data_IF_584257193427
#
_entry.id   IF_584257193427
#
_cell.length_a   1.000
_cell.length_b   1.000
_cell.length_c   1.000
_cell.angle_alpha   90.00
_cell.angle_beta   90.00
_cell.angle_gamma   90.00
#
_symmetry.space_group_name_H-M   'P 1'
#
loop_
_entity.id
_entity.type
_entity.pdbx_description
1 polymer ?
#
# COMPACT_ATOMS: atom_id res chain seq x y z
N UNK A 1 18.79 5.61 11.77
CA UNK A 1 18.25 4.55 10.86
C UNK A 1 17.08 4.95 10.61
N UNK A 2 16.12 5.22 9.96
CA UNK A 2 14.77 5.23 9.07
C UNK A 2 14.33 3.85 9.04
N UNK A 3 13.07 3.61 9.52
CA UNK A 3 12.33 2.68 9.66
C UNK A 3 12.24 1.35 8.84
N UNK A 4 12.55 1.66 7.42
CA UNK A 4 13.25 0.95 6.12
C UNK A 4 14.74 0.17 6.75
N UNK A 5 15.76 0.99 7.12
CA UNK A 5 17.05 0.43 7.46
C UNK A 5 16.97 -0.13 9.11
N UNK A 6 16.26 -0.16 9.39
CA UNK A 6 15.91 -0.66 10.82
C UNK A 6 15.02 -2.51 10.24
N UNK A 7 14.14 -2.39 9.40
CA UNK A 7 13.79 -3.91 9.40
C UNK A 7 15.02 -4.27 8.30
N UNK A 8 15.46 -3.76 7.73
CA UNK A 8 17.06 -4.64 6.72
C UNK A 8 17.74 -4.90 7.72
N UNK A 9 18.13 -4.18 8.36
CA UNK A 9 19.22 -4.71 9.29
C UNK A 9 18.71 -5.86 10.37
N UNK A 10 17.08 -5.45 11.06
CA UNK A 10 16.91 -6.57 11.49
C UNK A 10 16.52 -8.28 10.60
N UNK A 11 15.96 -7.92 9.56
CA UNK A 11 16.02 -9.09 8.66
C UNK A 11 17.71 -9.44 7.85
N UNK A 12 19.15 -9.01 7.98
CA UNK A 12 20.11 -8.76 7.98
C UNK A 12 20.29 -10.42 9.49
N UNK A 13 20.06 -9.49 10.30
CA UNK A 13 20.53 -10.80 11.80
C UNK A 13 19.66 -11.37 12.15
N UNK A 14 18.51 -11.25 11.29
CA UNK A 14 17.44 -12.85 11.57
C UNK A 14 18.10 -13.83 10.22
N UNK A 15 18.59 -13.09 9.17
CA UNK A 15 19.52 -14.34 8.57
C UNK A 15 20.57 -15.30 9.45
N UNK A 16 21.43 -14.24 9.22
CA UNK A 16 22.80 -14.54 10.07
C UNK A 16 22.41 -15.46 10.71
N UNK A 17 21.30 -15.35 11.92
CA UNK A 17 21.41 -15.78 13.52
C UNK A 17 20.84 -17.05 13.16
N UNK A 18 19.59 -17.15 12.78
CA UNK A 18 18.53 -18.36 12.72
C UNK A 18 18.38 -19.22 11.75
N UNK A 19 18.78 -18.74 10.74
CA UNK A 19 18.70 -19.64 8.84
C UNK A 19 19.95 -20.14 8.79
N UNK A 20 19.67 -21.28 7.66
CA UNK A 20 21.37 -21.38 7.41
C UNK A 20 22.28 -22.81 7.87
N UNK A 21 21.13 -23.13 8.76
CA UNK A 21 21.91 -24.47 9.35
C UNK A 21 21.23 -25.77 9.58
N UNK A 22 21.83 -26.52 8.00
CA UNK A 22 21.33 -27.78 7.41
C UNK A 22 19.76 -28.34 7.69
N UNK A 23 19.16 -27.44 8.14
CA UNK A 23 17.52 -27.70 8.41
C UNK A 23 16.70 -27.82 6.77
N UNK A 24 15.57 -28.98 6.63
CA UNK A 24 14.83 -28.79 6.15
C UNK A 24 14.04 -27.70 5.79
N UNK A 25 14.09 -27.16 4.20
CA UNK A 25 12.92 -25.76 3.85
C UNK A 25 11.99 -25.67 4.56
N UNK A 26 11.35 -26.47 4.56
CA UNK A 26 9.91 -26.36 5.83
C UNK A 26 10.00 -25.35 7.00
N UNK A 27 11.00 -25.93 7.91
CA UNK A 27 11.55 -25.35 8.80
C UNK A 27 12.38 -23.84 8.28
N UNK A 28 12.87 -23.48 7.53
CA UNK A 28 13.08 -22.46 7.29
C UNK A 28 12.11 -21.25 6.96
N UNK A 29 11.22 -21.92 5.88
CA UNK A 29 9.62 -21.14 6.14
C UNK A 29 9.47 -20.82 7.69
N UNK A 30 8.69 -21.84 8.20
CA UNK A 30 7.97 -21.89 9.56
C UNK A 30 8.54 -20.30 10.43
N UNK A 31 9.90 -20.51 10.39
CA UNK A 31 10.96 -19.85 10.98
C UNK A 31 10.63 -18.30 10.37
N UNK A 32 10.36 -18.02 9.12
CA UNK A 32 10.20 -16.79 8.68
C UNK A 32 8.50 -16.40 8.57
N UNK A 33 7.73 -17.20 8.72
CA UNK A 33 6.21 -16.72 9.13
C UNK A 33 6.20 -16.62 10.72
N UNK A 34 6.64 -17.07 11.57
CA UNK A 34 6.63 -16.50 12.78
C UNK A 34 7.14 -15.81 12.78
N UNK A 35 8.44 -15.22 12.49
CA UNK A 35 9.26 -13.76 12.30
C UNK A 35 8.33 -12.54 11.85
N UNK A 36 7.32 -12.98 10.68
CA UNK A 36 6.85 -11.64 10.10
C UNK A 36 5.42 -11.80 10.41
N UNK A 37 4.93 -12.42 11.54
CA UNK A 37 3.58 -12.28 12.54
C UNK A 37 4.19 -10.99 13.56
N UNK A 38 5.01 -11.14 13.76
CA UNK A 38 5.44 -9.57 14.78
C UNK A 38 5.49 -8.66 14.47
N UNK A 39 5.68 -8.96 13.20
CA UNK A 39 5.77 -7.29 12.63
C UNK A 39 4.05 -6.69 11.95
N UNK A 40 3.92 -5.89 12.16
CA UNK A 40 2.46 -5.62 11.99
C UNK A 40 1.78 -4.63 10.97
N UNK A 41 2.98 -4.75 10.01
CA UNK A 41 2.37 -3.85 9.22
C UNK A 41 2.57 -4.62 7.50
N UNK A 42 2.31 -4.55 6.30
CA UNK A 42 2.61 -5.35 5.19
C UNK A 42 3.51 -5.05 4.67
N UNK A 43 3.93 -3.49 4.77
CA UNK A 43 4.92 -2.97 4.59
C UNK A 43 6.31 -3.82 4.83
N UNK A 44 6.91 -3.29 6.15
CA UNK A 44 7.63 -3.87 6.50
C UNK A 44 7.94 -5.67 6.30
N UNK A 45 6.67 -6.15 6.88
CA UNK A 45 6.48 -7.63 5.99
C UNK A 45 7.24 -7.49 4.88
N UNK A 46 7.14 -6.74 3.64
CA UNK A 46 7.52 -6.87 2.52
C UNK A 46 9.31 -6.53 2.34
N UNK A 47 9.16 -5.23 2.95
CA UNK A 47 10.94 -4.89 3.04
C UNK A 47 11.51 -6.16 3.76
N UNK A 48 11.49 -6.75 4.75
CA UNK A 48 11.93 -7.92 5.10
C UNK A 48 11.84 -9.18 4.71
N UNK A 49 11.01 -9.54 3.68
CA UNK A 49 11.21 -10.44 2.92
C UNK A 49 12.31 -10.43 1.51
N UNK A 50 11.89 -9.10 0.80
CA UNK A 50 13.10 -8.01 -0.08
C UNK A 50 14.10 -8.21 0.58
N UNK A 51 14.56 -7.82 1.60
CA UNK A 51 16.10 -7.97 2.03
C UNK A 51 16.44 -9.57 2.10
N UNK A 52 15.92 -10.30 3.01
CA UNK A 52 16.00 -12.03 3.17
C UNK A 52 16.11 -12.29 1.39
N UNK A 53 15.02 -11.92 0.51
CA UNK A 53 15.11 -12.40 -1.20
C UNK A 53 17.07 -12.52 -1.39
N UNK A 54 17.21 -10.85 -1.35
CA UNK A 54 18.70 -10.51 -1.89
C UNK A 54 19.66 -10.92 -1.31
N UNK A 55 19.74 -11.37 0.14
CA UNK A 55 21.09 -12.06 0.78
C UNK A 55 20.92 -13.76 0.15
N UNK A 56 19.54 -14.33 0.09
CA UNK A 56 19.66 -15.77 -0.41
C UNK A 56 20.02 -15.75 -1.77
N UNK A 57 19.49 -14.77 -3.05
CA UNK A 57 19.97 -14.23 -4.31
C UNK A 57 21.52 -14.46 -4.06
N UNK A 58 21.74 -13.62 -3.41
CA UNK A 58 23.32 -13.15 -3.39
C UNK A 58 24.15 -14.39 -3.18
N UNK A 59 23.47 -14.54 -1.81
CA UNK A 59 24.75 -16.01 -1.28
C UNK A 59 24.43 -17.32 -2.26
N UNK A 60 23.31 -17.46 -3.12
CA UNK A 60 23.12 -18.42 -4.28
C UNK A 60 24.34 -18.23 -5.11
N UNK A 61 24.36 -16.86 -5.74
CA UNK A 61 25.39 -16.21 -6.57
C UNK A 61 26.82 -16.44 -6.25
N UNK A 62 27.11 -16.09 -5.35
CA UNK A 62 28.43 -16.39 -4.74
C UNK A 62 29.04 -17.91 -4.30
N UNK A 63 28.06 -18.56 -4.29
CA UNK A 63 28.40 -20.32 -4.01
C UNK A 63 28.41 -20.46 -5.88
N UNK A 64 28.12 -20.48 -6.49
CA UNK A 64 27.70 -20.30 -8.31
C UNK A 64 29.08 -20.36 -8.12
N UNK A 65 29.69 -19.09 -8.15
CA UNK A 65 30.97 -18.43 -8.89
C UNK A 65 32.17 -19.37 -7.81
N UNK A 66 31.84 -19.53 -6.59
CA UNK A 66 33.26 -20.40 -5.47
C UNK A 66 33.18 -21.95 -6.61
N UNK A 67 31.78 -23.08 -6.54
CA UNK A 67 31.52 -24.13 -6.59
C UNK A 67 31.54 -24.67 -7.81
N UNK A 68 31.31 -23.43 -8.74
CA UNK A 68 30.16 -23.76 -10.01
C UNK A 68 30.33 -22.94 -11.22
N UNK A 69 31.62 -22.46 -10.81
CA UNK A 69 32.48 -20.76 -11.97
C UNK A 69 31.53 -20.03 -12.35
N UNK A 70 30.27 -19.50 -11.50
CA UNK A 70 29.36 -18.90 -11.62
C UNK A 70 27.92 -19.17 -12.66
N UNK A 71 28.14 -20.25 -13.33
CA UNK A 71 26.66 -21.14 -13.59
C UNK A 71 26.01 -21.92 -13.01
N UNK A 72 24.70 -22.37 -12.99
CA UNK A 72 23.88 -23.01 -12.32
C UNK A 72 24.68 -24.43 -12.43
N UNK A 73 23.87 -25.46 -11.39
CA UNK A 73 24.34 -26.50 -11.46
C UNK A 73 23.08 -27.62 -10.69
N UNK A 74 22.51 -27.89 -11.39
CA UNK A 74 21.22 -28.51 -10.81
C UNK A 74 21.05 -29.75 -9.70
N UNK A 75 22.67 -30.16 -10.35
CA UNK A 75 22.85 -31.37 -9.22
C UNK A 75 23.29 -31.12 -7.50
N UNK A 76 22.99 -30.13 -7.94
CA UNK A 76 23.67 -29.14 -6.48
C UNK A 76 22.73 -29.43 -5.55
N UNK A 77 23.23 -30.04 -4.05
CA UNK A 77 21.76 -30.12 -3.09
C UNK A 77 21.80 -28.94 -2.45
N UNK A 78 23.15 -27.40 -2.21
CA UNK A 78 22.80 -26.35 -1.70
C UNK A 78 22.17 -25.59 -2.78
N UNK A 79 21.92 -25.63 -3.91
CA UNK A 79 21.70 -24.96 -4.88
C UNK A 79 19.73 -25.21 -5.22
N UNK A 80 19.77 -26.56 -4.92
CA UNK A 80 18.47 -27.49 -4.56
C UNK A 80 17.57 -26.45 -3.41
N UNK A 81 18.13 -26.64 -2.63
CA UNK A 81 17.81 -25.84 -1.48
C UNK A 81 17.38 -24.38 -0.99
N UNK A 82 18.38 -23.60 -1.75
CA UNK A 82 18.09 -22.55 -1.98
C UNK A 82 17.63 -21.71 -2.65
N UNK A 83 17.30 -22.69 -4.00
CA UNK A 83 16.16 -22.39 -5.01
C UNK A 83 14.78 -22.37 -4.47
N UNK A 84 14.78 -23.76 -3.81
CA UNK A 84 13.36 -23.69 -3.23
C UNK A 84 13.04 -22.78 -2.25
N UNK A 85 13.53 -22.52 -0.89
CA UNK A 85 13.56 -21.50 -0.78
C UNK A 85 13.41 -19.98 -1.30
N UNK A 86 13.96 -19.43 -2.28
CA UNK A 86 13.64 -18.13 -3.07
C UNK A 86 12.16 -18.49 -3.67
N UNK A 87 11.50 -19.70 -4.25
CA UNK A 87 10.33 -19.89 -4.59
C UNK A 87 9.47 -19.09 -3.57
N UNK A 88 9.33 -20.29 -1.81
CA UNK A 88 8.71 -19.98 -1.06
C UNK A 88 8.32 -17.68 -0.51
N UNK A 89 9.56 -17.43 -0.90
CA UNK A 89 10.18 -16.28 -0.31
C UNK A 89 9.11 -15.35 -1.71
N UNK A 90 8.95 -16.02 -3.07
CA UNK A 90 8.79 -15.03 -3.85
C UNK A 90 6.89 -15.56 -3.84
N UNK A 91 6.49 -16.57 -3.07
CA UNK A 91 5.28 -16.73 -3.48
C UNK A 91 4.39 -15.62 -2.27
N UNK A 92 5.28 -15.78 -0.99
CA UNK A 92 4.84 -14.79 0.13
C UNK A 92 5.08 -13.12 -0.36
N UNK A 93 6.11 -12.71 -0.97
CA UNK A 93 6.46 -11.73 -1.86
C UNK A 93 5.06 -11.36 -2.94
N UNK A 94 4.87 -12.30 -3.35
CA UNK A 94 3.51 -11.48 -4.43
C UNK A 94 2.67 -11.73 -4.21
N UNK A 95 2.16 -11.85 -2.71
CA UNK A 95 0.82 -11.63 -2.10
C UNK A 95 0.70 -10.17 -1.09
N UNK A 96 2.21 -9.43 -0.66
CA UNK A 96 2.36 -8.43 0.06
C UNK A 96 3.03 -7.09 -1.27
N UNK A 97 2.36 -6.33 -1.04
CA UNK A 97 2.67 -5.08 -2.20
C UNK A 97 3.80 -4.76 -2.60
N UNK A 98 3.89 -4.76 -3.70
CA UNK A 98 5.33 -4.47 -4.51
C UNK A 98 6.28 -3.60 -3.91
N UNK A 99 7.19 -3.86 -3.94
CA UNK A 99 8.28 -2.96 -3.30
C UNK A 99 9.17 -2.10 -4.53
N UNK A 100 8.57 -1.08 -4.75
CA UNK A 100 9.62 -0.34 -6.01
C UNK A 100 11.10 0.11 -5.38
N UNK A 101 11.71 -0.87 -5.91
CA UNK A 101 13.09 -0.22 -5.86
C UNK A 101 12.98 1.23 -6.42
N UNK A 102 12.98 2.47 -5.61
CA UNK A 102 13.15 3.55 -5.71
C UNK A 102 14.33 4.16 -6.81
N UNK A 103 14.95 3.80 -7.81
CA UNK A 103 16.28 4.29 -8.45
C UNK A 103 15.60 5.36 -9.39
N UNK A 104 16.14 6.67 -8.92
CA UNK A 104 15.89 7.64 -9.87
C UNK A 104 14.68 8.53 -9.50
N UNK A 105 14.02 9.35 -8.85
CA UNK A 105 13.37 10.44 -8.31
C UNK A 105 13.83 11.87 -8.61
N UNK A 106 13.61 12.06 -9.97
CA UNK A 106 13.41 13.53 -10.22
C UNK A 106 13.39 13.93 -9.72
N UNK A 107 14.31 15.17 -8.73
CA UNK A 107 13.86 16.44 -8.01
C UNK A 107 12.36 17.52 -8.54
N UNK A 108 11.43 17.25 -8.09
CA UNK A 108 10.28 17.89 -7.85
C UNK A 108 10.41 18.79 -6.40
N UNK A 109 11.27 19.73 -5.97
CA UNK A 109 11.23 20.39 -4.59
C UNK A 109 9.96 20.93 -3.90
N UNK A 110 8.94 20.08 -4.30
CA UNK A 110 7.64 20.41 -3.27
C UNK A 110 7.21 19.10 -2.38
N UNK A 111 7.25 19.22 -1.36
CA UNK A 111 6.07 17.77 -0.65
C UNK A 111 5.11 18.31 -1.61
N UNK A 112 4.69 16.98 -2.09
CA UNK A 112 2.82 16.96 -2.38
C UNK A 112 2.66 16.23 -1.17
N UNK A 113 1.78 17.50 -0.70
CA UNK A 113 0.75 17.12 0.82
C UNK A 113 -0.51 17.17 0.53
N UNK A 114 -0.70 16.99 -0.75
CA UNK A 114 -2.40 17.01 -1.09
C UNK A 114 -3.17 15.50 -0.88
N UNK A 115 -3.88 15.89 0.01
CA UNK A 115 -4.89 14.59 0.16
C UNK A 115 -5.96 15.12 -0.54
N UNK A 116 -6.38 14.43 -1.73
CA UNK A 116 -7.98 14.71 -2.63
C UNK A 116 -8.84 13.58 -2.03
N UNK A 117 -9.76 14.07 -1.52
CA UNK A 117 -11.37 13.17 -1.30
C UNK A 117 -11.96 13.08 -2.03
N UNK A 118 -12.55 11.94 -2.57
CA UNK A 118 -13.54 11.76 -3.74
C UNK A 118 -14.88 11.20 -2.82
N UNK A 119 -16.03 11.73 -3.27
CA UNK A 119 -17.21 11.22 -2.46
C UNK A 119 -18.64 11.59 -3.31
N UNK A 120 -19.92 10.95 -3.33
CA UNK A 120 -20.58 11.52 -3.63
C UNK A 120 -21.24 12.78 -2.87
N UNK A 121 -21.99 13.74 -3.49
CA UNK A 121 -22.52 15.04 -2.86
C UNK A 121 -23.87 14.25 -1.57
N UNK A 122 -24.41 13.33 -1.24
CA UNK A 122 -25.16 13.23 -0.85
C UNK A 122 -24.59 12.13 0.37
N UNK A 123 -23.94 11.77 0.38
CA UNK A 123 -22.54 11.42 1.36
C UNK A 123 -21.89 12.57 2.16
N UNK A 124 -21.94 13.74 2.19
CA UNK A 124 -21.08 15.04 2.63
C UNK A 124 -21.98 15.17 3.86
N UNK A 125 -22.30 14.32 4.99
CA UNK A 125 -22.26 14.05 5.86
C UNK A 125 -21.51 13.65 6.62
N UNK A 126 -20.76 12.46 5.92
CA UNK A 126 -19.79 11.88 5.90
C UNK A 126 -18.56 12.59 6.04
N UNK A 127 -18.39 12.72 4.75
CA UNK A 127 -17.06 14.13 4.89
C UNK A 127 -17.27 14.73 5.95
N UNK A 128 -18.05 15.23 6.41
CA UNK A 128 -17.88 16.48 7.63
C UNK A 128 -17.33 16.05 8.69
N UNK A 129 -17.91 14.60 8.97
CA UNK A 129 -17.36 14.14 9.92
C UNK A 129 -16.11 13.27 10.14
N UNK A 130 -15.34 12.90 8.91
CA UNK A 130 -13.88 12.31 8.48
C UNK A 130 -13.53 13.73 8.75
N UNK A 131 -13.46 15.33 8.16
CA UNK A 131 -12.93 16.56 8.03
C UNK A 131 -12.60 16.58 9.34
N UNK A 132 -13.19 16.46 10.43
CA UNK A 132 -13.28 17.11 11.42
C UNK A 132 -12.29 16.14 12.06
N UNK A 133 -11.87 15.08 12.32
CA UNK A 133 -10.93 14.01 12.24
C UNK A 133 -9.31 14.75 11.77
N UNK A 134 -9.29 15.18 10.84
CA UNK A 134 -8.45 15.86 10.03
C UNK A 134 -8.00 17.25 10.63
N UNK A 135 -9.12 18.20 11.42
CA UNK A 135 -9.01 19.41 11.79
C UNK A 135 -7.92 19.86 12.18
N UNK A 136 -6.96 18.61 13.06
CA UNK A 136 -5.52 19.19 13.72
C UNK A 136 -4.94 19.36 12.80
N UNK A 137 -4.44 18.89 11.55
CA UNK A 137 -3.59 18.57 10.77
C UNK A 137 -3.79 19.08 9.57
N UNK A 138 -4.93 20.08 9.19
CA UNK A 138 -5.61 20.93 7.81
C UNK A 138 -4.03 22.26 7.58
N UNK A 139 -3.34 22.04 8.45
CA UNK A 139 -2.66 23.24 8.21
C UNK A 139 -1.22 22.56 7.29
N UNK A 140 -1.12 21.50 7.74
CA UNK A 140 0.12 20.91 7.26
C UNK A 140 -0.09 19.90 5.96
N UNK A 141 -1.54 19.69 5.48
CA UNK A 141 -1.70 18.70 4.64
C UNK A 141 -2.72 19.91 3.52
N UNK A 142 -2.33 20.13 2.49
CA UNK A 142 -3.87 20.31 1.47
C UNK A 142 -5.32 19.22 1.08
N UNK A 143 -5.77 19.37 2.50
CA UNK A 143 -7.14 18.69 1.84
C UNK A 143 -8.33 19.33 1.16
N UNK A 144 -8.43 18.43 -0.10
CA UNK A 144 -8.73 18.79 -1.27
C UNK A 144 -9.88 18.21 -1.65
N UNK A 145 -11.83 18.46 -1.80
CA UNK A 145 -12.56 18.11 -2.31
C UNK A 145 -13.64 18.63 -3.59
N UNK A 146 -14.04 18.39 -4.01
CA UNK A 146 -15.08 19.33 -5.45
C UNK A 146 -15.42 20.52 -4.82
N UNK A 147 -15.85 20.65 -3.34
CA UNK A 147 -16.36 21.95 -2.79
C UNK A 147 -15.50 23.12 -2.71
N UNK A 148 -14.15 22.81 -3.10
CA UNK A 148 -13.25 23.56 -3.45
C UNK A 148 -12.58 24.02 -4.92
N UNK A 149 -14.06 23.41 -5.72
CA UNK A 149 -14.03 24.63 -6.95
C UNK A 149 -14.95 25.74 -6.94
N UNK A 150 -13.96 26.67 -7.76
CA UNK A 150 -14.79 28.10 -7.49
C UNK A 150 -15.80 27.77 -8.43
N UNK A 151 -17.03 28.80 -7.94
CA UNK A 151 -18.46 29.11 -9.16
C UNK A 151 -17.52 29.62 -10.40
N UNK A 152 -18.14 28.92 -11.48
CA UNK A 152 -17.18 29.25 -12.87
C UNK A 152 -15.67 28.53 -13.46
N UNK A 153 -15.39 27.87 -12.05
CA UNK A 153 -14.44 26.90 -13.32
C UNK A 153 -14.97 26.11 -13.72
N UNK A 154 -14.15 25.18 -14.73
CA UNK A 154 -13.93 24.07 -15.24
C UNK A 154 -13.74 22.95 -14.37
N UNK A 155 -14.73 22.52 -13.68
CA UNK A 155 -14.89 21.60 -12.60
C UNK A 155 -13.93 20.38 -13.09
N UNK A 156 -14.08 19.58 -14.31
CA UNK A 156 -13.26 18.21 -14.89
C UNK A 156 -11.77 18.82 -14.84
N UNK A 157 -11.33 19.84 -14.84
CA UNK A 157 -9.92 20.28 -15.09
C UNK A 157 -9.62 20.52 -13.72
N UNK A 158 -10.11 20.93 -12.56
CA UNK A 158 -9.88 21.20 -11.66
C UNK A 158 -9.69 19.85 -10.48
N UNK A 159 -10.85 18.83 -11.21
CA UNK A 159 -10.43 17.50 -10.47
C UNK A 159 -9.29 16.94 -11.22
N UNK A 160 -9.14 16.87 -12.14
CA UNK A 160 -7.49 16.31 -12.92
C UNK A 160 -6.37 17.18 -12.09
N UNK A 161 -6.35 18.06 -12.55
CA UNK A 161 -4.97 18.93 -11.58
C UNK A 161 -4.96 18.54 -10.20
N UNK A 162 -6.23 18.54 -9.43
CA UNK A 162 -6.19 18.24 -7.74
C UNK A 162 -5.74 16.65 -7.95
N UNK A 163 -6.34 15.74 -8.86
CA UNK A 163 -5.56 14.39 -9.10
C UNK A 163 -4.21 14.17 -9.25
N UNK A 164 -3.66 14.81 -10.40
CA UNK A 164 -2.10 15.29 -10.53
C UNK A 164 -1.52 15.42 -9.34
N UNK A 165 -1.44 16.54 -8.74
CA UNK A 165 -0.69 17.02 -7.29
C UNK A 165 -0.92 16.23 -6.06
N UNK A 166 -2.14 14.95 -6.25
CA UNK A 166 -2.28 14.23 -5.14
C UNK A 166 -1.21 13.47 -4.43
N UNK A 167 -0.67 13.26 -3.28
CA UNK A 167 -0.34 12.28 -2.66
C UNK A 167 -1.14 11.04 -2.16
N UNK A 168 -2.24 11.37 -1.36
CA UNK A 168 -3.15 10.69 -1.01
C UNK A 168 -4.50 10.84 -1.74
N UNK A 169 -5.28 9.90 -2.16
CA UNK A 169 -6.65 9.88 -3.17
C UNK A 169 -7.49 8.83 -1.74
N UNK A 170 -8.27 9.57 -1.16
CA UNK A 170 -9.42 9.16 0.20
C UNK A 170 -10.40 8.91 -1.09
N UNK A 171 -11.24 7.86 -1.43
CA UNK A 171 -12.92 7.56 -1.89
C UNK A 171 -13.66 6.99 -0.99
N UNK A 172 -14.65 8.22 -1.01
CA UNK A 172 -15.72 7.43 0.05
C UNK A 172 -16.83 6.94 -0.96
N UNK A 173 -16.86 5.16 -0.80
CA UNK A 173 -17.62 4.16 -1.44
C UNK A 173 -19.06 4.40 -1.25
N UNK A 174 -20.32 4.52 -1.65
CA UNK A 174 -21.63 4.38 -1.30
C UNK A 174 -22.35 3.79 -2.98
N UNK A 175 -23.42 3.14 -2.86
CA UNK A 175 -24.08 3.17 -4.03
C UNK A 175 -24.34 4.46 -4.65
N UNK A 176 -24.37 5.53 -4.48
CA UNK A 176 -24.50 7.17 -5.25
C UNK A 176 -23.67 7.58 -5.77
N UNK A 177 -22.12 7.07 -4.89
CA UNK A 177 -20.37 7.36 -5.47
C UNK A 177 -20.73 6.39 -6.93
N UNK A 178 -20.62 5.09 -6.64
CA UNK A 178 -20.76 4.14 -7.69
C UNK A 178 -21.60 4.88 -8.70
N UNK A 179 -22.82 5.02 -8.59
CA UNK A 179 -23.30 5.43 -9.44
C UNK A 179 -23.45 6.50 -10.58
N UNK A 180 -22.20 6.84 -9.72
CA UNK A 180 -21.81 8.71 -10.26
C UNK A 180 -21.23 9.00 -11.69
N UNK A 181 -22.30 9.88 -12.55
CA UNK A 181 -21.55 10.34 -13.81
C UNK A 181 -19.95 10.37 -13.85
N UNK A 182 -18.89 10.69 -13.31
CA UNK A 182 -17.68 10.41 -12.98
C UNK A 182 -17.24 8.69 -12.72
N UNK A 183 -17.93 8.40 -12.15
CA UNK A 183 -17.55 6.49 -12.09
C UNK A 183 -18.32 6.00 -13.51
N UNK A 184 -19.72 6.36 -14.09
CA UNK A 184 -19.78 5.69 -14.90
C UNK A 184 -19.33 6.36 -16.35
N UNK A 185 -18.99 7.08 -16.44
CA UNK A 185 -18.38 7.47 -17.76
C UNK A 185 -16.76 7.11 -17.69
N UNK A 186 -16.32 6.19 -16.56
CA UNK A 186 -15.05 5.55 -16.27
C UNK A 186 -13.76 6.56 -16.41
N UNK A 187 -13.88 8.08 -16.28
CA UNK A 187 -13.03 8.74 -16.07
C UNK A 187 -12.18 9.17 -14.72
N UNK A 188 -12.87 8.71 -13.25
CA UNK A 188 -11.89 8.29 -12.26
C UNK A 188 -10.78 7.55 -12.30
N UNK A 189 -11.14 6.32 -12.39
CA UNK A 189 -10.27 5.27 -12.70
C UNK A 189 -9.38 5.16 -12.98
N UNK A 190 -8.96 5.76 -14.35
CA UNK A 190 -7.85 5.84 -15.21
C UNK A 190 -6.99 7.25 -14.41
N UNK A 191 -7.34 8.02 -14.24
CA UNK A 191 -7.23 9.43 -13.47
C UNK A 191 -6.13 8.99 -12.22
N UNK A 192 -7.05 8.02 -11.37
CA UNK A 192 -6.78 7.42 -9.69
C UNK A 192 -5.62 6.36 -10.40
N UNK A 193 -5.27 5.85 -11.53
CA UNK A 193 -4.34 4.85 -11.64
C UNK A 193 -2.86 5.59 -12.49
N UNK A 194 -3.54 7.01 -13.00
CA UNK A 194 -2.04 7.55 -13.41
C UNK A 194 -1.37 8.32 -12.21
N UNK A 195 -2.59 9.04 -11.42
CA UNK A 195 -1.96 9.19 -10.44
C UNK A 195 -0.77 8.34 -9.21
N UNK A 196 -1.31 6.79 -9.20
CA UNK A 196 -0.57 5.97 -8.22
C UNK A 196 0.30 5.83 -8.88
N UNK A 197 0.55 5.65 -10.09
CA UNK A 197 1.80 5.22 -10.89
C UNK A 197 2.79 6.55 -10.87
N UNK A 198 2.33 7.64 -10.47
CA UNK A 198 2.61 8.72 -9.79
C UNK A 198 3.35 9.00 -8.55
N UNK A 199 2.78 7.78 -8.23
CA UNK A 199 3.48 7.77 -6.28
C UNK A 199 2.26 8.35 -5.61
N UNK A 200 0.82 8.56 -5.96
CA UNK A 200 -0.32 8.67 -4.85
C UNK A 200 -0.50 7.47 -4.47
N UNK A 201 -1.51 7.15 -3.45
CA UNK A 201 -2.04 6.21 -2.69
C UNK A 201 -3.37 6.07 -2.68
N UNK A 202 -4.00 5.75 -2.69
CA UNK A 202 -5.65 5.56 -2.69
C UNK A 202 -6.08 4.59 -1.83
N UNK A 203 -6.80 5.30 -0.86
CA UNK A 203 -7.39 4.68 0.27
C UNK A 203 -9.01 4.75 -0.05
N UNK A 204 -9.60 3.68 0.34
CA UNK A 204 -10.89 3.26 0.58
C UNK A 204 -11.99 3.17 1.74
N UNK A 205 -12.92 4.03 1.77
CA UNK A 205 -13.81 4.03 3.12
C UNK A 205 -15.13 3.29 2.25
N UNK A 206 -15.58 2.51 3.18
CA UNK A 206 -17.16 2.10 2.34
C UNK A 206 -17.92 2.40 3.27
N UNK A 207 -18.57 3.44 3.00
CA UNK A 207 -19.67 4.14 3.75
C UNK A 207 -20.63 3.60 3.77
N UNK A 208 -21.47 2.68 2.52
CA UNK A 208 -22.97 2.56 2.77
C UNK A 208 -22.54 0.81 1.94
N UNK A 209 -23.57 -0.26 2.27
CA UNK A 209 -23.91 -0.99 1.50
C UNK A 209 -23.92 -0.96 -0.09
N UNK A 210 -23.08 -1.42 -1.00
CA UNK A 210 -22.42 -1.15 -2.66
C UNK A 210 -21.82 -2.34 -3.13
N UNK A 211 -21.83 -2.23 -4.34
CA UNK A 211 -21.49 -3.27 -5.10
C UNK A 211 -20.25 -3.19 -5.26
N UNK A 212 -19.70 -2.87 -4.45
CA UNK A 212 -17.80 -2.61 -4.21
C UNK A 212 -17.01 -3.66 -5.48
N UNK A 213 -17.23 -4.96 -4.64
CA UNK A 213 -17.13 -6.38 -5.29
C UNK A 213 -17.00 -6.19 -6.45
N UNK A 214 -17.83 -5.58 -7.56
CA UNK A 214 -18.63 -5.46 -9.31
C UNK A 214 -17.54 -4.86 -9.66
N UNK A 215 -16.78 -3.74 -8.60
CA UNK A 215 -15.94 -2.76 -9.97
C UNK A 215 -14.49 -3.17 -9.67
N UNK A 216 -13.70 -3.76 -10.45
CA UNK A 216 -12.48 -3.96 -10.56
C UNK A 216 -11.15 -2.89 -10.92
N UNK A 217 -11.62 -2.43 -11.41
CA UNK A 217 -10.53 -1.21 -11.20
C UNK A 217 -10.24 -0.34 -9.92
N UNK A 218 -12.13 -0.42 -9.14
CA UNK A 218 -11.71 -0.04 -7.30
C UNK A 218 -11.66 -1.24 -6.42
N UNK A 219 -11.44 -2.26 -7.19
CA UNK A 219 -11.54 -3.42 -5.68
C UNK A 219 -10.33 -4.02 -5.45
N UNK A 220 -9.36 -3.65 -6.43
CA UNK A 220 -7.81 -4.01 -6.57
C UNK A 220 -7.29 -3.14 -5.57
N UNK A 221 -8.09 -1.97 -4.91
CA UNK A 221 -7.01 -1.58 -3.64
C UNK A 221 -8.22 -2.16 -2.38
N UNK A 222 -6.94 -2.23 -1.51
CA UNK A 222 -7.76 -2.72 0.10
C UNK A 222 -8.46 -1.51 0.64
N UNK A 223 -9.69 -1.91 0.86
CA UNK A 223 -10.63 -0.98 1.58
C UNK A 223 -10.02 -1.01 3.37
N UNK A 224 -10.44 0.29 4.04
CA UNK A 224 -9.98 0.14 5.42
C UNK A 224 -11.01 -0.08 6.36
N UNK A 225 -12.21 -0.27 5.67
CA UNK A 225 -13.31 -1.39 6.34
C UNK A 225 -13.46 -2.56 5.26
N UNK A 226 -14.01 -3.71 5.95
CA UNK A 226 -14.70 -4.57 5.10
C UNK A 226 -16.37 -4.24 4.40
N UNK A 227 -16.41 -4.32 3.57
CA UNK A 227 -17.49 -3.99 2.34
C UNK A 227 -18.63 -4.51 3.23
N UNK A 228 -18.24 -6.18 3.96
CA UNK A 228 -19.73 -6.44 4.93
C UNK A 228 -20.38 -5.68 6.25
N UNK A 229 -19.12 -5.29 6.27
CA UNK A 229 -19.00 -4.03 7.89
C UNK A 229 -18.74 -1.80 6.80
N UNK A 230 -19.79 -1.77 6.64
CA UNK A 230 -19.88 0.02 6.08
C UNK A 230 -19.92 0.38 7.04
N UNK A 231 -19.28 1.93 7.13
CA UNK A 231 -19.64 2.82 8.28
C UNK A 231 -21.07 3.03 8.82
N UNK A 232 -22.19 2.92 7.65
CA UNK A 232 -23.93 3.28 8.06
C UNK A 232 -23.81 1.80 9.37
N UNK A 233 -23.45 0.59 9.05
CA UNK A 233 -23.80 -0.77 9.95
C UNK A 233 -22.89 -0.35 11.57
N UNK A 234 -21.80 0.93 11.44
CA UNK A 234 -20.80 0.76 12.59
C UNK A 234 -21.98 1.38 13.96
N UNK A 235 -21.41 1.00 14.99
CA UNK A 235 -21.07 1.29 16.46
C UNK A 235 -20.48 2.69 16.37
N UNK A 236 -21.53 3.95 17.42
CA UNK A 236 -20.38 5.89 17.19
C UNK A 236 -18.89 5.02 17.46
N UNK A 237 -18.57 4.56 18.39
CA UNK A 237 -17.24 4.35 18.81
C UNK A 237 -16.03 3.56 17.55
N UNK A 238 -16.57 2.34 17.17
CA UNK A 238 -15.64 1.96 15.73
C UNK A 238 -15.87 3.15 15.07
N UNK A 239 -16.49 3.69 14.23
CA UNK A 239 -16.89 5.00 13.52
C UNK A 239 -15.51 5.63 13.41
N UNK A 240 -15.95 6.55 15.28
CA UNK A 240 -14.42 7.03 15.17
C UNK A 240 -12.78 6.60 15.34
N UNK A 241 -13.23 5.57 15.90
CA UNK A 241 -11.72 4.52 15.71
C UNK A 241 -11.16 4.25 14.28
N UNK A 242 -12.32 3.59 13.06
CA UNK A 242 -11.98 3.96 11.88
C UNK A 242 -11.37 5.30 11.36
N UNK A 243 -12.00 6.23 11.70
CA UNK A 243 -11.58 7.66 11.50
C UNK A 243 -10.63 8.16 11.74
N UNK A 244 -10.00 8.10 13.22
CA UNK A 244 -8.70 8.31 13.27
C UNK A 244 -7.54 7.33 12.96
N UNK A 245 -8.18 5.69 12.53
CA UNK A 245 -7.15 5.12 11.69
C UNK A 245 -6.88 5.81 10.54
N UNK A 246 -8.34 6.52 9.85
CA UNK A 246 -7.64 6.85 8.27
C UNK A 246 -6.92 8.22 8.27
N UNK A 247 -6.82 9.04 9.28
CA UNK A 247 -6.03 9.93 9.69
C UNK A 247 -4.63 9.73 9.71
N UNK A 248 -4.48 8.50 10.48
CA UNK A 248 -3.25 8.06 10.90
C UNK A 248 -2.39 7.45 9.70
N UNK A 249 -2.72 6.66 8.75
CA UNK A 249 -2.54 6.05 7.43
C UNK A 249 -1.95 7.46 6.70
N UNK A 250 -2.95 8.42 6.44
CA UNK A 250 -2.93 9.81 5.65
C UNK A 250 -2.08 10.06 6.01
N UNK A 251 -1.71 10.53 7.18
CA UNK A 251 -0.14 11.09 7.77
C UNK A 251 1.47 10.00 7.50
N UNK A 252 0.79 8.96 7.36
CA UNK A 252 2.10 7.80 7.48
C UNK A 252 2.19 7.75 5.90
N UNK A 253 1.42 7.93 5.19
CA UNK A 253 2.19 8.24 3.54
C UNK A 253 2.32 9.65 2.99
N UNK A 254 2.05 10.69 3.46
CA UNK A 254 2.59 12.21 3.75
C UNK A 254 3.87 12.31 3.90
N UNK A 255 4.48 11.49 4.91
CA UNK A 255 5.62 11.19 4.83
C UNK A 255 6.48 10.95 3.64
#
# INVERSE_FOLDING_TARGET
MTNEEIIRAEAKDFYEWQMGREDEVINEVDKIKNRLSSLYSAEFKAIFLDELNQIVSKNLQDHRNDAHNGEPNPGCAIEIKTEKLLFYLNQEMSILPKIAKNTNARESSHMRNKVFVSYSHLNKSYLNDIKRHFKPFLKEIDFWHDENIQPGAKWKTEIRNAIDQTKVAILLLSTDFLGSEFISTDELPPLLQAAEKDGATILIVILEPCLFEEFPNLNQYQAMNPPSNPVIKMEYSEKEELYVNLVRQTKKLLK
#
